data_IF_177224787720
#
_entry.id   IF_177224787720
#
_cell.length_a   1.000
_cell.length_b   1.000
_cell.length_c   1.000
_cell.angle_alpha   90.00
_cell.angle_beta   90.00
_cell.angle_gamma   90.00
#
_symmetry.space_group_name_H-M   'P 1'
#
loop_
_entity.id
_entity.type
_entity.pdbx_description
1 polymer ?
#
# COMPACT_ATOMS: atom_id res chain seq x y z
N UNK A 1 45.65 27.65 -5.41
CA UNK A 1 44.94 26.51 -5.23
C UNK A 1 45.38 24.79 -6.09
N UNK A 2 45.56 23.73 -5.32
CA UNK A 2 46.33 22.73 -5.78
C UNK A 2 45.19 22.35 -7.39
N UNK A 3 45.97 22.12 -8.55
CA UNK A 3 45.58 22.08 -9.09
C UNK A 3 45.39 20.08 -9.53
N UNK A 4 43.88 19.85 -9.42
CA UNK A 4 43.60 18.63 -10.23
C UNK A 4 44.24 18.09 -10.89
N UNK A 5 44.97 16.62 -11.51
CA UNK A 5 45.60 16.09 -12.33
C UNK A 5 44.61 15.33 -13.37
N UNK A 6 44.34 15.42 -14.70
CA UNK A 6 43.14 14.27 -15.39
C UNK A 6 42.96 13.20 -15.21
N UNK A 7 44.22 12.60 -14.50
CA UNK A 7 44.06 11.63 -13.82
C UNK A 7 43.17 11.21 -12.26
N UNK A 8 43.47 12.02 -11.43
CA UNK A 8 42.95 12.46 -10.01
C UNK A 8 41.16 12.57 -10.64
N UNK A 9 40.96 13.32 -11.62
CA UNK A 9 39.50 13.95 -11.97
C UNK A 9 38.81 12.56 -12.19
N UNK A 10 39.46 11.57 -13.36
CA UNK A 10 38.53 10.14 -13.62
C UNK A 10 38.76 9.19 -12.51
N UNK A 11 39.27 8.97 -11.83
CA UNK A 11 39.69 8.22 -10.46
C UNK A 11 38.36 9.27 -9.67
N UNK A 12 37.98 10.20 -9.22
CA UNK A 12 36.64 11.00 -8.89
C UNK A 12 35.67 10.29 -9.38
N UNK A 13 35.71 10.96 -10.58
CA UNK A 13 34.67 10.41 -11.67
C UNK A 13 33.93 8.77 -11.59
N UNK A 14 34.52 8.18 -11.44
CA UNK A 14 34.83 6.46 -11.43
C UNK A 14 33.65 6.25 -10.17
N UNK A 15 34.45 6.73 -8.84
CA UNK A 15 34.47 6.55 -7.77
C UNK A 15 32.57 7.16 -7.36
N UNK A 16 32.28 8.33 -7.90
CA UNK A 16 30.72 9.04 -8.05
C UNK A 16 30.09 8.46 -8.81
N UNK A 17 30.65 7.79 -10.11
CA UNK A 17 29.51 6.80 -10.61
C UNK A 17 28.97 5.06 -9.88
N UNK A 18 30.07 4.84 -9.15
CA UNK A 18 30.03 3.73 -8.76
C UNK A 18 28.87 4.09 -7.08
N UNK A 19 29.51 5.14 -6.74
CA UNK A 19 28.30 5.36 -5.77
C UNK A 19 26.77 5.78 -6.12
N UNK A 20 26.53 6.58 -7.40
CA UNK A 20 25.16 7.15 -7.79
C UNK A 20 24.77 5.53 -8.00
N UNK A 21 25.07 4.75 -8.64
CA UNK A 21 25.06 3.31 -8.92
C UNK A 21 24.21 2.69 -7.07
N UNK A 22 24.77 2.83 -6.55
CA UNK A 22 24.53 2.00 -5.53
C UNK A 22 23.67 3.02 -4.31
N UNK A 23 23.39 4.03 -4.68
CA UNK A 23 22.20 5.40 -3.94
C UNK A 23 21.14 4.58 -5.10
N UNK A 24 20.74 4.87 -6.40
CA UNK A 24 19.58 4.13 -6.78
C UNK A 24 19.59 3.22 -6.61
N UNK A 25 20.18 2.11 -6.77
CA UNK A 25 19.84 0.79 -5.97
C UNK A 25 18.56 0.97 -4.67
N UNK A 26 19.56 1.15 -3.91
CA UNK A 26 19.06 1.56 -2.48
C UNK A 26 17.56 2.61 -2.57
N UNK A 27 17.86 3.64 -3.86
CA UNK A 27 16.18 4.20 -3.49
C UNK A 27 15.28 3.35 -3.98
N UNK A 28 15.64 2.80 -5.09
CA UNK A 28 14.68 1.44 -5.77
C UNK A 28 14.07 0.76 -4.69
N UNK A 29 15.15 0.13 -3.82
CA UNK A 29 14.98 -0.80 -2.44
C UNK A 29 13.82 -0.27 -1.51
N UNK A 30 13.97 1.00 -1.33
CA UNK A 30 13.53 1.90 0.09
C UNK A 30 11.98 1.97 -0.73
N UNK A 31 11.41 2.25 -2.24
CA UNK A 31 10.39 2.64 -2.52
C UNK A 31 9.93 1.41 -2.85
N UNK A 32 9.90 -0.23 -2.86
CA UNK A 32 9.72 -1.24 -2.81
C UNK A 32 9.12 -1.46 -1.86
N UNK A 33 10.24 -1.58 -0.28
CA UNK A 33 9.57 -1.81 1.08
C UNK A 33 8.65 -1.01 1.51
N UNK A 34 8.67 0.11 1.32
CA UNK A 34 7.49 1.27 1.43
C UNK A 34 6.15 1.15 0.66
N UNK A 35 6.42 0.45 -0.56
CA UNK A 35 4.88 0.02 -1.42
C UNK A 35 4.29 -1.32 -0.79
N UNK A 36 5.01 -1.93 -0.55
CA UNK A 36 4.75 -3.45 0.43
C UNK A 36 3.98 -3.18 1.54
N UNK A 37 4.38 -2.24 2.51
CA UNK A 37 4.53 -1.56 4.14
C UNK A 37 2.79 -1.28 3.76
N UNK A 38 3.20 -0.23 3.06
CA UNK A 38 1.51 0.50 2.48
C UNK A 38 0.54 -0.65 2.68
N UNK A 39 0.95 -1.25 1.34
CA UNK A 39 0.02 -2.70 0.84
C UNK A 39 -0.75 -3.69 2.17
N UNK A 40 0.54 -3.77 3.41
CA UNK A 40 -0.15 -4.44 4.37
C UNK A 40 -0.94 -3.64 5.30
N UNK A 41 -0.05 -3.02 5.29
CA UNK A 41 -1.16 -1.37 6.43
C UNK A 41 -2.35 -1.25 6.14
N UNK A 42 -2.72 -0.56 4.67
CA UNK A 42 -4.02 -0.71 4.33
C UNK A 42 -4.95 -1.43 4.06
N UNK A 43 -4.09 -2.76 3.60
CA UNK A 43 -5.28 -3.98 3.71
C UNK A 43 -5.94 -4.29 5.12
N UNK A 44 -4.91 -4.46 6.20
CA UNK A 44 -5.10 -4.54 7.29
C UNK A 44 -6.12 -3.23 8.20
N UNK A 45 -6.18 -2.59 7.89
CA UNK A 45 -6.58 -1.24 8.53
C UNK A 45 -7.79 -0.66 7.45
N UNK A 46 -8.33 -1.28 6.74
CA UNK A 46 -9.09 -1.41 5.38
C UNK A 46 -10.70 -0.56 5.97
N UNK A 47 -10.98 -1.74 7.42
CA UNK A 47 -12.23 -1.47 7.95
C UNK A 47 -12.32 -1.09 9.02
N UNK A 48 -11.06 -0.37 9.07
CA UNK A 48 -10.58 0.07 11.04
C UNK A 48 -10.48 1.86 10.93
N UNK A 49 -10.52 2.33 9.86
CA UNK A 49 -9.86 3.61 9.68
C UNK A 49 -8.47 3.41 9.84
N UNK A 50 -8.06 4.36 9.15
CA UNK A 50 -6.41 5.19 8.09
C UNK A 50 -6.23 5.80 8.64
N UNK A 51 -4.88 6.77 9.00
CA UNK A 51 -4.43 7.81 8.64
C UNK A 51 -5.07 8.47 7.61
N UNK A 52 -4.70 7.51 6.31
CA UNK A 52 -5.61 8.06 4.98
C UNK A 52 -7.00 8.00 4.98
N UNK A 53 -7.73 7.12 5.92
CA UNK A 53 -9.13 6.76 5.55
C UNK A 53 -10.03 7.96 6.79
N UNK A 54 -9.29 8.22 7.46
CA UNK A 54 -9.69 8.47 9.21
C UNK A 54 -10.08 7.66 9.87
N UNK A 55 -9.87 8.00 10.93
CA UNK A 55 -10.07 7.14 12.23
C UNK A 55 -11.50 7.48 12.92
N UNK A 56 -12.34 8.27 11.96
CA UNK A 56 -13.54 8.44 12.79
C UNK A 56 -13.45 9.34 14.21
N UNK A 57 -14.48 10.00 14.24
CA UNK A 57 -14.67 10.20 15.96
C UNK A 57 -15.07 9.31 16.83
N UNK A 58 -14.26 8.85 17.97
CA UNK A 58 -14.99 7.85 18.99
C UNK A 58 -16.08 7.96 19.31
N UNK A 59 -16.46 8.99 19.49
CA UNK A 59 -18.23 9.11 19.87
C UNK A 59 -19.20 9.30 18.59
N UNK A 60 -19.36 9.52 17.81
CA UNK A 60 -19.85 9.43 16.28
C UNK A 60 -19.45 8.88 15.35
N UNK A 61 -18.95 7.90 15.60
CA UNK A 61 -17.96 7.13 14.60
C UNK A 61 -19.35 5.78 14.18
N UNK A 62 -19.69 5.41 12.72
CA UNK A 62 -20.96 4.13 12.95
C UNK A 62 -20.06 3.21 14.26
N UNK A 63 -21.32 2.36 14.62
CA UNK A 63 -20.38 1.40 15.83
C UNK A 63 -20.08 0.63 14.85
N UNK A 64 -19.47 -0.05 13.76
CA UNK A 64 -18.96 -0.73 12.70
C UNK A 64 -17.36 -0.36 12.68
N UNK A 65 -17.06 1.40 12.77
CA UNK A 65 -15.67 1.84 13.37
C UNK A 65 -15.35 1.68 14.97
N UNK A 66 -15.76 2.15 15.69
CA UNK A 66 -15.82 1.95 16.86
C UNK A 66 -15.11 0.14 17.40
N UNK A 67 -15.53 -0.48 17.24
CA UNK A 67 -15.24 -2.15 17.36
C UNK A 67 -14.28 -2.80 16.57
N UNK A 68 -13.55 -1.80 16.05
CA UNK A 68 -12.33 -2.08 15.03
C UNK A 68 -11.33 -2.88 15.78
N UNK A 69 -10.35 -2.41 16.54
CA UNK A 69 -9.73 -2.93 17.85
C UNK A 69 -10.13 -4.26 18.42
N UNK A 70 -11.33 -4.89 18.59
CA UNK A 70 -12.00 -5.47 19.44
C UNK A 70 -12.05 -6.34 18.39
N UNK A 71 -12.65 -6.24 17.06
CA UNK A 71 -12.55 -7.25 15.97
C UNK A 71 -11.30 -7.49 15.61
N UNK A 72 -9.54 -6.81 15.89
CA UNK A 72 -8.89 -6.88 15.04
C UNK A 72 -8.34 -8.24 16.29
N UNK A 73 -8.35 -8.07 17.89
CA UNK A 73 -7.92 -8.56 18.86
C UNK A 73 -8.90 -9.95 18.77
N UNK A 74 -9.63 -9.76 18.27
CA UNK A 74 -10.38 -11.34 18.05
C UNK A 74 -10.15 -12.36 16.85
N UNK A 75 -9.67 -11.80 15.93
CA UNK A 75 -9.34 -12.03 14.78
C UNK A 75 -7.80 -12.72 14.80
N UNK A 76 -6.75 -11.64 15.61
CA UNK A 76 -5.42 -12.49 15.76
C UNK A 76 -5.57 -13.50 17.19
N UNK A 77 -6.43 -14.02 17.74
CA UNK A 77 -6.99 -14.89 18.88
C UNK A 77 -7.04 -15.58 17.86
N UNK A 78 -7.94 -16.03 17.22
CA UNK A 78 -8.95 -16.77 15.98
C UNK A 78 -7.15 -16.98 15.21
N UNK A 79 -6.47 -16.41 14.66
CA UNK A 79 -5.04 -17.03 14.01
C UNK A 79 -4.53 -17.68 14.41
N UNK A 80 -3.81 -17.20 16.02
CA UNK A 80 -3.35 -17.72 17.04
C UNK A 80 -3.68 -19.19 17.24
N UNK A 81 -5.36 -19.34 17.65
CA UNK A 81 -5.51 -20.41 17.93
C UNK A 81 -5.68 -21.73 16.75
N UNK A 82 -5.68 -21.17 15.26
CA UNK A 82 -5.83 -21.99 14.06
C UNK A 82 -4.26 -22.55 13.82
N UNK A 83 -3.56 -21.57 14.30
CA UNK A 83 -2.18 -21.74 14.43
C UNK A 83 -1.59 -23.38 15.26
N UNK A 84 -2.32 -22.83 16.29
CA UNK A 84 -1.94 -23.86 17.45
C UNK A 84 -3.10 -25.15 17.14
N UNK A 85 -4.29 -25.04 16.04
CA UNK A 85 -4.34 -26.55 15.90
C UNK A 85 -3.98 -26.98 14.35
N UNK A 86 -3.66 -26.82 13.99
CA UNK A 86 -2.99 -27.33 12.61
C UNK A 86 -3.48 -27.36 11.68
N UNK A 87 -4.92 -26.28 11.25
CA UNK A 87 -5.62 -26.06 10.42
C UNK A 87 -4.70 -25.37 9.23
N UNK A 88 -4.80 -25.28 8.19
CA UNK A 88 -4.95 -24.82 6.73
C UNK A 88 -4.88 -23.27 7.01
N UNK A 89 -3.63 -22.40 7.07
CA UNK A 89 -4.18 -21.21 7.36
C UNK A 89 -4.88 -20.40 6.21
N UNK A 90 -6.33 -19.58 6.77
CA UNK A 90 -6.45 -19.31 5.78
C UNK A 90 -5.53 -17.89 4.99
N UNK A 91 -5.76 -17.62 3.53
CA UNK A 91 -5.06 -17.33 2.62
C UNK A 91 -4.38 -15.95 3.47
N UNK A 92 -2.73 -15.20 3.74
CA UNK A 92 -2.45 -14.89 4.87
C UNK A 92 -2.54 -13.31 4.20
N UNK A 93 -3.10 -12.75 3.52
CA UNK A 93 -4.49 -11.50 2.85
C UNK A 93 -5.78 -12.20 2.38
N UNK A 94 -6.80 -11.43 3.32
CA UNK A 94 -8.31 -11.81 2.68
C UNK A 94 -8.12 -11.86 1.06
N UNK A 95 -9.05 -11.76 0.30
CA UNK A 95 -9.33 -11.90 -0.77
C UNK A 95 -10.08 -10.44 -1.40
N UNK A 96 -9.70 -9.55 -1.62
CA UNK A 96 -10.20 -8.49 -1.06
C UNK A 96 -11.54 -8.13 -2.15
N UNK A 97 -12.45 -7.68 -2.31
CA UNK A 97 -13.55 -7.39 -3.27
C UNK A 97 -12.69 -6.19 -3.93
N UNK A 98 -12.98 -6.16 -5.23
CA UNK A 98 -12.56 -5.26 -6.10
C UNK A 98 -13.16 -3.67 -5.65
N UNK A 99 -14.59 -3.61 -4.78
CA UNK A 99 -14.07 -2.36 -3.98
C UNK A 99 -13.11 -1.65 -2.83
N UNK A 100 -13.13 -2.77 -2.30
CA UNK A 100 -12.24 -2.62 -1.29
C UNK A 100 -10.90 -2.75 -1.66
N UNK A 101 -10.49 -3.28 -2.91
CA UNK A 101 -9.04 -2.73 -3.56
C UNK A 101 -9.11 -1.84 -4.16
N UNK A 102 -9.84 -0.84 -4.61
CA UNK A 102 -9.45 0.01 -5.48
C UNK A 102 -9.20 1.61 -4.07
N UNK A 103 -10.24 1.41 -3.06
CA UNK A 103 -10.06 1.74 -1.20
C UNK A 103 -8.45 1.53 -1.22
N UNK A 104 -8.23 1.03 -0.99
CA UNK A 104 -6.77 0.51 -1.03
C UNK A 104 -5.86 1.33 -1.76
N UNK A 105 -5.92 1.30 -2.95
CA UNK A 105 -5.35 1.73 -4.28
C UNK A 105 -5.12 3.13 -4.06
N UNK A 106 -6.67 3.48 -3.85
CA UNK A 106 -6.90 5.02 -3.61
C UNK A 106 -5.63 5.66 -2.57
N UNK A 107 -5.37 4.83 -1.15
CA UNK A 107 -4.87 5.27 0.11
C UNK A 107 -3.74 5.19 -0.08
N UNK A 108 -2.91 4.85 -1.12
CA UNK A 108 -1.66 4.65 -1.38
C UNK A 108 -0.40 6.48 -1.39
N UNK A 109 -0.74 6.85 -0.52
CA UNK A 109 -0.54 8.51 -0.64
C UNK A 109 1.25 8.40 -0.71
N UNK A 110 1.90 7.80 0.32
CA UNK A 110 2.88 7.32 0.21
C UNK A 110 4.06 7.12 -0.66
N UNK A 111 3.41 5.97 -1.09
CA UNK A 111 3.85 5.49 -2.55
C UNK A 111 3.55 6.25 -4.12
N UNK A 112 2.46 6.90 -3.85
CA UNK A 112 1.84 8.00 -5.14
C UNK A 112 3.09 9.08 -4.49
N UNK A 113 3.45 9.43 -3.97
CA UNK A 113 4.40 10.77 -3.90
C UNK A 113 5.37 10.67 -4.92
N UNK A 114 5.91 9.39 -5.62
CA UNK A 114 7.31 8.92 -6.24
C UNK A 114 6.94 8.19 -7.24
N UNK A 115 7.48 8.75 -8.90
CA UNK A 115 6.63 8.60 -9.99
C UNK A 115 7.87 7.02 -10.34
N UNK A 116 8.86 7.02 -9.44
CA UNK A 116 9.59 5.84 -10.04
C UNK A 116 8.85 4.46 -8.94
N UNK A 117 7.90 4.86 -8.52
CA UNK A 117 7.44 3.72 -7.10
C UNK A 117 6.67 3.10 -8.09
N UNK A 118 6.92 1.66 -7.56
CA UNK A 118 6.25 0.31 -8.04
C UNK A 118 4.75 0.12 -8.22
N UNK A 119 3.86 1.35 -7.49
CA UNK A 119 2.56 2.02 -7.39
C UNK A 119 1.99 2.90 -8.47
N UNK A 120 3.13 3.17 -9.24
CA UNK A 120 2.80 4.43 -10.29
C UNK A 120 1.59 3.77 -11.67
N UNK A 121 1.98 2.58 -12.00
CA UNK A 121 1.22 1.90 -13.33
C UNK A 121 -0.57 1.62 -12.60
N UNK A 122 -0.51 1.37 -10.96
CA UNK A 122 -1.89 1.22 -10.18
C UNK A 122 -3.02 2.77 -10.35
N UNK A 123 -1.80 3.92 -10.17
CA UNK A 123 -2.33 5.44 -9.96
C UNK A 123 -2.65 5.55 -11.66
N UNK A 124 -1.99 5.30 -12.51
CA UNK A 124 -2.31 5.79 -13.78
C UNK A 124 -3.79 5.19 -14.16
N UNK A 125 -4.23 3.74 -13.68
CA UNK A 125 -5.31 3.50 -14.44
C UNK A 125 -6.65 3.56 -13.34
N UNK A 126 -5.93 4.25 -11.91
CA UNK A 126 -7.09 4.19 -11.00
C UNK A 126 -8.79 4.61 -11.43
N UNK A 127 -8.29 5.98 -12.18
CA UNK A 127 -9.47 6.79 -12.34
C UNK A 127 -10.35 6.00 -13.76
N UNK A 128 -10.09 4.62 -14.11
CA UNK A 128 -10.48 4.15 -14.88
C UNK A 128 -11.18 2.90 -14.36
N UNK A 129 -10.67 2.06 -13.26
CA UNK A 129 -11.19 1.54 -12.50
C UNK A 129 -12.10 1.57 -11.75
N UNK A 130 -12.17 2.86 -11.30
CA UNK A 130 -13.24 3.70 -10.48
C UNK A 130 -14.62 3.66 -11.57
N UNK A 131 -14.26 4.34 -12.11
CA UNK A 131 -15.32 3.81 -13.35
C UNK A 131 -15.90 2.89 -14.08
N UNK A 132 -15.32 2.00 -14.24
CA UNK A 132 -15.82 0.99 -14.50
C UNK A 132 -17.12 -0.01 -13.15
N UNK A 133 -16.19 0.40 -12.06
CA UNK A 133 -17.26 -0.03 -11.13
C UNK A 133 -18.35 0.56 -10.76
N UNK A 134 -18.27 1.87 -10.99
CA UNK A 134 -19.47 2.65 -10.48
C UNK A 134 -20.44 1.99 -12.07
N UNK A 135 -19.82 2.27 -12.91
CA UNK A 135 -21.03 1.48 -13.92
C UNK A 135 -21.35 0.49 -14.36
N UNK A 136 -20.56 -0.66 -13.32
CA UNK A 136 -21.30 -2.48 -12.96
C UNK A 136 -22.08 -1.91 -11.92
N UNK A 137 -21.85 -1.20 -10.82
CA UNK A 137 -23.45 -1.05 -9.81
C UNK A 137 -24.36 -0.33 -10.85
N UNK A 138 -24.56 0.43 -11.46
CA UNK A 138 -25.52 0.92 -12.23
C UNK A 138 -26.11 0.40 -13.01
N UNK A 139 -25.84 -0.80 -13.76
CA UNK A 139 -26.41 -1.99 -14.46
C UNK A 139 -26.88 -2.94 -13.80
N UNK A 140 -26.14 -2.89 -12.08
CA UNK A 140 -26.67 -4.12 -11.66
C UNK A 140 -28.51 -3.15 -10.89
N UNK A 141 -28.44 -2.11 -10.59
CA UNK A 141 -29.40 -1.86 -9.96
C UNK A 141 -30.59 -1.33 -11.00
N UNK A 142 -30.19 -1.60 -12.45
CA UNK A 142 -30.80 -1.16 -13.44
C UNK A 142 -31.74 -2.90 -13.74
N UNK A 143 -30.88 -3.68 -13.50
CA UNK A 143 -31.90 -5.41 -13.65
C UNK A 143 -32.60 -5.42 -12.68
N UNK A 144 -32.30 -5.04 -11.49
CA UNK A 144 -33.16 -5.16 -10.16
C UNK A 144 -34.63 -4.21 -9.68
N UNK A 145 -35.03 -3.76 -10.92
CA UNK A 145 -35.92 -2.81 -11.27
C UNK A 145 -37.04 -3.73 -12.26
#
# INVERSE_FOLDING_TARGET
MPQSTAKDLDTRLRALQTKTLVEESEWQDQGRKLYEFEDKFLRETLLEGNLLTGWGEPRTAPVRFRNAGVRKRKRERQEATAERAGKPLPPPTPTLSVDEQIKVDRHRLASYSCVQSPAEPLHATLAERERKLVEARSKKKKLQK
#
